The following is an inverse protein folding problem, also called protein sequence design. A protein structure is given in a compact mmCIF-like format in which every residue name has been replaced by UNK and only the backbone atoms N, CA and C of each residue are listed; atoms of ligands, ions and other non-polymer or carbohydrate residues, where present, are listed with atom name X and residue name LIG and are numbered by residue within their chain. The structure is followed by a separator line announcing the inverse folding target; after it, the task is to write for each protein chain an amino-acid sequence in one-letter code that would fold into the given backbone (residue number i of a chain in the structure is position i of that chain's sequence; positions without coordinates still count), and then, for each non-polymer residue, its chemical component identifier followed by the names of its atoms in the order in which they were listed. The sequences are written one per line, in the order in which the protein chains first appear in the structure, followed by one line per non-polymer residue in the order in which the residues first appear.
data_IF_705341982482
#
_entry.id   IF_705341982482
#
_cell.length_a   1.000
_cell.length_b   1.000
_cell.length_c   1.000
_cell.angle_alpha   90.00
_cell.angle_beta   90.00
_cell.angle_gamma   90.00
#
_symmetry.space_group_name_H-M   'P 1'
#
loop_
_entity.id
_entity.type
_entity.pdbx_description
1 polymer ?
#
# COMPACT_ATOMS: atom_id res chain seq x y z
N UNK A 1 -9.41 -7.31 0.73
CA UNK A 1 -9.65 -6.31 -0.58
C UNK A 1 -8.00 -6.91 -1.30
N UNK A 2 -8.03 -6.79 -2.74
CA UNK A 2 -7.19 -6.99 -3.37
C UNK A 2 -6.66 -5.56 -4.05
N UNK A 3 -5.95 -5.09 -4.27
CA UNK A 3 -5.24 -3.43 -4.97
C UNK A 3 -5.35 -4.08 -5.96
N UNK A 4 -5.42 -3.16 -6.82
CA UNK A 4 -4.87 -3.29 -8.19
C UNK A 4 -4.14 -2.08 -9.29
N UNK A 5 -3.86 -1.36 -8.81
CA UNK A 5 -3.05 0.37 -8.93
C UNK A 5 -2.61 1.20 -7.56
N UNK A 6 -1.80 1.35 -7.72
CA UNK A 6 -1.48 2.01 -6.19
C UNK A 6 -0.79 3.80 -7.05
N UNK A 7 -0.89 4.47 -6.47
CA UNK A 7 -0.81 5.97 -6.66
C UNK A 7 0.45 6.44 -5.85
N UNK A 8 1.62 6.71 -6.49
CA UNK A 8 3.23 6.88 -5.78
C UNK A 8 3.01 8.65 -5.40
N UNK A 9 3.93 9.15 -4.76
CA UNK A 9 4.05 10.65 -4.19
C UNK A 9 4.63 11.20 -5.85
N UNK A 10 4.75 11.04 -6.89
CA UNK A 10 4.60 11.60 -7.98
C UNK A 10 3.19 11.75 -8.50
N UNK A 11 2.28 11.25 -8.10
CA UNK A 11 0.89 11.11 -8.87
C UNK A 11 0.54 10.44 -10.17
N UNK A 12 1.77 9.51 -10.40
CA UNK A 12 1.94 8.59 -11.02
C UNK A 12 1.11 7.24 -10.66
N UNK A 13 0.26 6.89 -11.49
CA UNK A 13 -0.63 5.53 -11.10
C UNK A 13 0.37 3.85 -12.08
N UNK A 14 0.58 2.97 -10.70
CA UNK A 14 1.34 1.93 -11.01
C UNK A 14 0.44 0.68 -10.92
N UNK A 15 0.35 0.11 -12.25
CA UNK A 15 -0.42 -1.12 -11.80
C UNK A 15 0.14 -2.43 -10.82
N UNK A 16 -0.22 -2.72 -10.32
CA UNK A 16 0.10 -3.77 -9.13
C UNK A 16 0.40 -5.34 -9.91
N UNK A 17 1.20 -5.97 -10.46
CA UNK A 17 1.49 -7.38 -11.07
C UNK A 17 0.88 -8.55 -10.29
N UNK A 18 1.34 -8.72 -8.75
CA UNK A 18 0.71 -9.76 -7.75
C UNK A 18 0.70 -9.00 -6.41
N UNK A 19 -0.56 -9.31 -5.69
CA UNK A 19 0.01 -9.81 -4.59
C UNK A 19 0.41 -10.78 -3.81
N UNK A 20 1.67 -11.00 -3.19
CA UNK A 20 2.32 -11.86 -2.88
C UNK A 20 1.86 -12.18 -1.66
N UNK A 21 2.00 -11.59 -0.44
CA UNK A 21 1.34 -11.95 0.80
C UNK A 21 0.46 -11.16 1.23
N UNK A 22 -0.49 -11.22 2.57
CA UNK A 22 -1.26 -10.32 3.18
C UNK A 22 -0.78 -10.56 4.89
N UNK A 23 -0.19 -9.86 5.69
CA UNK A 23 -0.52 -10.03 7.01
C UNK A 23 -1.03 -8.95 7.94
N UNK A 24 -1.67 -9.03 9.37
CA UNK A 24 -1.55 -8.25 10.10
C UNK A 24 0.25 -7.05 10.27
N UNK A 25 0.99 -5.82 10.81
CA UNK A 25 1.34 -5.45 10.76
C UNK A 25 1.35 -4.04 11.09
N UNK A 26 2.09 -3.57 11.86
CA UNK A 26 2.21 -2.17 11.67
C UNK A 26 3.35 -1.61 10.87
N UNK A 27 2.85 0.00 10.26
CA UNK A 27 3.52 0.87 9.28
C UNK A 27 4.96 1.52 9.78
N UNK A 28 5.57 0.35 9.86
CA UNK A 28 7.03 1.30 11.16
C UNK A 28 7.55 2.98 11.15
N UNK A 29 7.53 2.97 9.55
CA UNK A 29 8.22 4.32 9.03
C UNK A 29 7.09 5.02 8.57
N UNK A 30 5.85 5.26 8.59
CA UNK A 30 4.77 5.98 8.14
C UNK A 30 3.68 6.30 9.48
N UNK A 31 3.68 5.04 10.50
CA UNK A 31 3.16 5.27 11.57
C UNK A 31 1.55 3.99 11.07
N UNK A 32 1.02 3.93 11.65
CA UNK A 32 -0.61 3.34 12.11
C UNK A 32 -0.30 1.63 11.68
N UNK A 33 -1.55 1.38 12.15
CA UNK A 33 -1.97 -0.01 12.43
C UNK A 33 -2.64 -1.11 11.46
N UNK A 34 -2.65 -2.02 11.07
CA UNK A 34 -3.40 -2.80 9.97
C UNK A 34 -3.11 -3.94 9.37
N UNK A 35 -3.24 -3.80 7.67
CA UNK A 35 -2.83 -5.16 7.22
C UNK A 35 -1.24 -4.49 5.76
N UNK A 36 -0.68 -5.06 5.94
CA UNK A 36 0.45 -5.40 5.10
C UNK A 36 0.27 -5.97 4.04
N UNK A 37 0.70 -5.51 2.79
CA UNK A 37 0.14 -6.19 1.42
C UNK A 37 1.93 -6.29 1.11
N UNK A 38 2.77 -7.15 0.37
CA UNK A 38 3.99 -7.76 -0.03
C UNK A 38 2.83 -7.57 -1.74
N UNK A 39 3.08 -6.19 -2.09
CA UNK A 39 2.66 -6.38 -4.10
C UNK A 39 3.72 -6.78 -4.53
N UNK A 40 3.84 -6.90 -5.58
CA UNK A 40 4.87 -6.62 -7.07
C UNK A 40 4.10 -5.55 -8.16
N UNK A 41 5.13 -4.44 -8.65
CA UNK A 41 4.91 -3.59 -9.26
C UNK A 41 6.09 -3.72 -9.90
N UNK A 42 5.92 -3.24 -11.39
CA UNK A 42 7.13 -3.29 -12.49
C UNK A 42 7.73 -4.29 -12.04
N UNK A 43 7.81 -5.78 -11.67
CA UNK A 43 8.45 -6.38 -11.38
C UNK A 43 9.57 -6.79 -9.84
N UNK A 44 9.42 -4.98 -8.81
CA UNK A 44 9.60 -5.16 -8.03
C UNK A 44 9.06 -5.19 -7.21
N UNK A 45 9.57 -5.51 -5.70
CA UNK A 45 8.71 -5.57 -4.53
C UNK A 45 8.70 -4.30 -3.46
N UNK A 46 7.10 -4.08 -3.32
CA UNK A 46 7.08 -3.17 -2.14
C UNK A 46 6.00 -3.63 -0.99
N UNK A 47 5.56 -2.63 -0.29
CA UNK A 47 4.92 -3.02 0.50
C UNK A 47 3.23 -1.81 0.59
N UNK A 48 2.44 -1.87 0.88
CA UNK A 48 1.49 -1.14 0.65
C UNK A 48 0.59 -1.71 1.89
N UNK A 49 -0.20 -0.48 2.27
CA UNK A 49 -0.47 -0.70 3.96
C UNK A 49 -1.98 -0.17 4.14
N UNK A 50 -3.05 -1.30 4.47
CA UNK A 50 -4.09 -0.38 4.68
C UNK A 50 -4.62 -0.90 6.41
N UNK A 51 -5.03 0.69 6.76
CA UNK A 51 -5.91 0.95 8.30
C UNK A 51 -7.32 1.09 7.65
N UNK A 52 -8.02 0.49 8.74
CA UNK A 52 -9.27 0.59 8.84
C UNK A 52 -9.88 1.51 9.41
N UNK A 53 -10.81 2.48 9.25
CA UNK A 53 -11.81 3.20 9.44
C UNK A 53 -12.09 2.75 10.91
N UNK A 54 -11.95 3.67 12.15
CA UNK A 54 -12.51 3.21 13.40
C UNK A 54 -14.05 3.31 13.42
N UNK A 55 -14.77 4.46 12.35
CA UNK A 55 -16.16 4.88 12.70
C UNK A 55 -16.96 4.07 12.17
N UNK A 56 -17.56 3.20 12.50
CA UNK A 56 -18.53 2.19 11.53
C UNK A 56 -19.98 3.11 10.58
N UNK A 57 -19.60 4.51 11.00
CA UNK A 57 -20.76 5.02 10.09
C UNK A 57 -20.20 5.72 8.61
N UNK A 58 -18.86 5.65 8.63
CA UNK A 58 -18.06 6.65 7.72
C UNK A 58 -18.31 5.61 5.92
N UNK A 59 -18.39 6.13 5.21
CA UNK A 59 -18.58 5.58 3.55
C UNK A 59 -16.98 5.10 3.25
N UNK A 60 -15.88 5.68 4.16
CA UNK A 60 -15.07 5.38 3.67
C UNK A 60 -14.06 3.96 4.80
N UNK A 61 -14.31 2.89 4.17
CA UNK A 61 -13.86 1.66 5.11
C UNK A 61 -12.23 1.86 5.77
N UNK A 62 -11.56 2.91 5.24
CA UNK A 62 -9.84 3.25 6.08
C UNK A 62 -9.20 3.60 4.26
N UNK A 63 -7.85 3.91 5.10
CA UNK A 63 -7.15 4.63 4.46
C UNK A 63 -5.86 3.80 3.79
N UNK A 64 -5.72 3.56 2.46
CA UNK A 64 -4.38 2.83 2.14
C UNK A 64 -3.01 4.08 1.84
N UNK A 65 -2.05 3.16 1.91
CA UNK A 65 -0.77 3.70 2.34
C UNK A 65 0.72 3.45 2.10
N UNK A 66 1.85 3.96 1.66
CA UNK A 66 2.84 3.37 1.74
C UNK A 66 3.94 3.97 2.23
N UNK A 67 4.80 2.96 2.85
CA UNK A 67 5.98 3.46 3.43
C UNK A 67 6.78 4.20 2.38
N UNK A 68 7.50 5.76 3.03
CA UNK A 68 8.09 5.96 2.22
C UNK A 68 9.52 5.40 1.86
N UNK A 69 9.77 5.21 0.93
CA UNK A 69 11.07 4.60 0.09
C UNK A 69 11.57 5.21 -0.88
N UNK A 70 12.76 5.56 -1.50
CA UNK A 70 13.37 5.89 -2.39
C UNK A 70 12.21 5.76 -3.81
N UNK A 71 12.17 6.72 -4.67
CA UNK A 71 11.06 6.81 -5.72
C UNK A 71 11.37 5.31 -6.57
N UNK A 72 10.17 5.03 -7.01
CA UNK A 72 10.00 3.67 -7.84
C UNK A 72 10.46 3.75 -9.08
N UNK A 73 10.80 4.95 -9.82
CA UNK A 73 11.72 5.19 -11.06
C UNK A 73 12.95 4.59 -10.59
N UNK A 74 13.58 4.87 -9.61
CA UNK A 74 14.90 4.12 -9.25
C UNK A 74 14.87 2.37 -9.79
N UNK A 75 13.84 1.85 -9.89
CA UNK A 75 13.63 0.47 -9.75
C UNK A 75 12.91 0.41 -11.74
N UNK A 76 12.86 1.42 -12.28
CA UNK A 76 12.84 1.22 -13.51
C UNK A 76 13.37 1.53 -14.67
#
# INVERSE_FOLDING_TARGET
MLPRTIVWEDGLKYDIDRVIDIRPAYAAKAGGQGDRYTIQVNGARTYLYFERSSNPTDTKIGRWFVERKVPLKEFL
#
